data_IF_414707564639
#
_entry.id   IF_414707564639
#
_cell.length_a   1.000
_cell.length_b   1.000
_cell.length_c   1.000
_cell.angle_alpha   90.00
_cell.angle_beta   90.00
_cell.angle_gamma   90.00
#
_symmetry.space_group_name_H-M   'P 1'
#
loop_
_entity.id
_entity.type
_entity.pdbx_description
1 polymer ?
#
# COMPACT_ATOMS: atom_id res chain seq x y z
N UNK A 1 4.17 35.73 -48.80
CA UNK A 1 5.39 34.97 -48.40
C UNK A 1 5.20 34.84 -47.25
N UNK A 2 5.03 34.26 -46.56
CA UNK A 2 4.47 33.84 -45.35
C UNK A 2 5.37 32.20 -44.73
N UNK A 3 5.78 32.00 -43.55
CA UNK A 3 6.92 31.04 -43.97
C UNK A 3 5.72 29.67 -42.91
N UNK A 4 6.26 29.03 -43.30
CA UNK A 4 5.57 27.53 -42.94
C UNK A 4 6.23 26.86 -41.55
N UNK A 5 5.85 27.01 -40.26
CA UNK A 5 5.96 26.63 -38.98
C UNK A 5 5.55 25.30 -38.54
N UNK A 6 6.12 24.32 -39.18
CA UNK A 6 5.75 23.23 -38.51
C UNK A 6 6.32 22.50 -36.84
N UNK A 7 5.16 22.97 -36.14
CA UNK A 7 5.68 22.50 -34.30
C UNK A 7 5.29 20.65 -34.33
N UNK A 8 6.31 20.53 -34.71
CA UNK A 8 6.67 18.60 -34.35
C UNK A 8 6.31 18.62 -32.90
N UNK A 9 5.50 17.63 -32.71
CA UNK A 9 5.00 17.40 -31.47
C UNK A 9 6.13 16.57 -31.28
N UNK A 10 7.22 17.05 -30.26
CA UNK A 10 8.40 16.59 -29.23
C UNK A 10 7.53 15.26 -28.89
N UNK A 11 7.49 13.87 -29.47
CA UNK A 11 7.15 12.65 -28.68
C UNK A 11 7.95 12.53 -27.25
N UNK A 12 6.95 12.59 -26.30
CA UNK A 12 7.40 12.21 -25.03
C UNK A 12 8.00 11.19 -25.46
N UNK A 13 9.52 10.63 -25.49
CA UNK A 13 9.69 8.75 -25.13
C UNK A 13 8.81 8.43 -24.21
N UNK A 14 7.78 7.59 -24.15
CA UNK A 14 7.04 6.65 -23.59
C UNK A 14 8.28 5.81 -22.62
N UNK A 15 9.15 6.37 -21.74
CA UNK A 15 9.63 5.31 -20.80
C UNK A 15 8.71 5.07 -19.91
N UNK A 16 8.32 4.12 -19.25
CA UNK A 16 7.48 3.30 -17.97
C UNK A 16 7.73 4.23 -17.28
N UNK A 17 7.54 4.51 -16.31
CA UNK A 17 7.16 5.03 -14.93
C UNK A 17 8.50 4.39 -13.81
N UNK A 18 9.33 5.00 -13.41
CA UNK A 18 10.24 4.35 -12.80
C UNK A 18 9.86 3.18 -11.90
N UNK A 19 8.79 3.31 -11.32
CA UNK A 19 7.72 2.48 -10.81
C UNK A 19 7.51 1.19 -11.24
N UNK A 20 7.65 0.93 -12.66
CA UNK A 20 7.44 -0.13 -13.56
C UNK A 20 8.69 -1.27 -13.51
N UNK A 21 10.09 -0.40 -13.21
CA UNK A 21 10.90 -1.75 -13.46
C UNK A 21 11.13 -1.89 -11.93
N UNK A 22 10.78 -1.59 -10.75
CA UNK A 22 10.79 -1.94 -9.40
C UNK A 22 9.66 -2.86 -9.21
N UNK A 23 8.62 -3.22 -9.68
CA UNK A 23 8.09 -4.59 -10.17
C UNK A 23 8.44 -5.82 -9.99
N UNK A 24 8.23 -6.26 -8.75
CA UNK A 24 8.99 -7.94 -8.41
C UNK A 24 7.78 -8.42 -9.24
N UNK A 25 8.62 -9.55 -9.63
CA UNK A 25 7.85 -10.22 -10.56
C UNK A 25 6.66 -11.06 -9.76
N UNK A 26 5.55 -10.79 -10.10
CA UNK A 26 4.18 -11.09 -9.14
C UNK A 26 4.72 -12.38 -9.24
N UNK A 27 4.74 -12.95 -7.88
CA UNK A 27 4.55 -14.58 -7.60
C UNK A 27 3.01 -14.35 -7.70
N UNK A 28 2.70 -15.91 -8.32
CA UNK A 28 1.58 -16.48 -8.62
C UNK A 28 -0.01 -15.95 -7.72
N UNK A 29 0.56 -16.07 -6.05
CA UNK A 29 -0.39 -15.36 -5.47
C UNK A 29 -0.78 -14.42 -5.22
N UNK A 30 -0.20 -13.02 -5.13
CA UNK A 30 0.29 -12.15 -5.11
C UNK A 30 -0.48 -10.83 -6.05
N UNK A 31 -1.45 -9.39 -5.72
CA UNK A 31 -2.01 -8.71 -6.74
C UNK A 31 -1.17 -7.70 -6.23
N UNK A 32 -1.20 -7.16 -7.50
CA UNK A 32 -0.04 -5.91 -7.82
C UNK A 32 -1.36 -4.93 -7.96
N UNK A 33 -1.20 -3.38 -7.05
CA UNK A 33 -2.24 -2.45 -7.16
C UNK A 33 -1.09 -1.10 -7.51
N UNK A 34 -1.42 -0.35 -8.42
CA UNK A 34 -0.74 1.30 -8.52
C UNK A 34 -2.17 2.10 -7.61
N UNK A 35 -1.30 2.45 -6.49
CA UNK A 35 -2.22 3.55 -5.98
C UNK A 35 -1.41 4.92 -6.12
N UNK A 36 -1.86 6.03 -7.05
CA UNK A 36 -1.92 7.36 -7.33
C UNK A 36 -2.84 8.42 -6.65
N UNK A 37 -2.13 8.76 -5.77
CA UNK A 37 -3.07 10.26 -5.23
C UNK A 37 -2.22 11.79 -5.79
N UNK A 38 -3.24 12.40 -6.77
CA UNK A 38 -2.73 13.79 -7.15
C UNK A 38 -3.69 14.70 -6.79
N UNK A 39 -3.03 15.99 -6.72
CA UNK A 39 -3.71 16.91 -5.80
C UNK A 39 -4.60 17.45 -6.96
N UNK A 40 -4.64 17.53 -8.20
CA UNK A 40 -5.30 18.27 -9.34
C UNK A 40 -6.80 17.46 -9.31
N UNK A 41 -7.18 16.60 -8.87
CA UNK A 41 -8.24 15.48 -8.56
C UNK A 41 -9.09 14.81 -7.50
N UNK A 42 -8.26 16.21 -6.28
CA UNK A 42 -8.60 15.75 -5.10
C UNK A 42 -9.49 14.31 -4.44
N UNK A 43 -8.47 13.27 -5.29
CA UNK A 43 -9.10 11.79 -4.57
C UNK A 43 -7.78 11.13 -5.03
N UNK A 44 -7.68 9.65 -4.59
CA UNK A 44 -6.63 8.83 -5.04
C UNK A 44 -7.18 8.30 -6.20
N UNK A 45 -6.27 6.96 -7.02
CA UNK A 45 -6.76 6.22 -8.09
C UNK A 45 -6.15 4.89 -7.93
N UNK A 46 -6.53 3.79 -8.33
CA UNK A 46 -6.24 2.77 -7.95
C UNK A 46 -6.28 1.97 -9.48
N UNK A 47 -5.33 1.25 -9.45
CA UNK A 47 -5.11 0.07 -10.98
C UNK A 47 -4.72 -1.36 -10.78
N UNK A 48 -5.08 -2.27 -11.34
CA UNK A 48 -4.62 -3.44 -10.99
C UNK A 48 -3.09 -3.81 -12.10
N UNK A 49 -2.14 -4.11 -11.68
CA UNK A 49 -0.81 -4.33 -12.22
C UNK A 49 -0.50 -6.15 -12.48
N UNK A 50 -1.28 -6.87 -11.87
CA UNK A 50 -0.54 -8.05 -11.87
C UNK A 50 -2.56 -8.71 -11.65
N UNK A 51 -2.27 -10.12 -11.93
CA UNK A 51 -3.30 -11.29 -12.39
C UNK A 51 -4.82 -10.63 -12.22
N UNK A 52 -4.90 -9.41 -13.52
CA UNK A 52 -5.94 -9.07 -14.05
C UNK A 52 -7.14 -9.46 -14.12
N UNK A 53 -7.07 -11.10 -14.76
CA UNK A 53 -8.10 -12.00 -14.78
C UNK A 53 -8.79 -12.84 -13.52
N UNK A 54 -7.60 -12.73 -12.36
CA UNK A 54 -8.64 -13.01 -10.95
C UNK A 54 -9.43 -12.09 -10.56
N UNK A 55 -9.61 -10.82 -10.97
CA UNK A 55 -10.48 -9.64 -9.97
C UNK A 55 -11.32 -8.83 -11.32
N UNK A 56 -11.30 -9.07 -12.47
CA UNK A 56 -11.99 -8.99 -13.20
C UNK A 56 -12.25 -10.16 -14.58
N UNK A 57 -13.79 -10.04 -14.56
CA UNK A 57 -14.75 -11.24 -15.02
C UNK A 57 -14.77 -10.79 -16.74
N UNK A 58 -14.10 -9.74 -17.26
CA UNK A 58 -14.11 -9.15 -18.68
C UNK A 58 -13.11 -9.52 -19.28
N UNK A 59 -13.44 -10.61 -20.32
CA UNK A 59 -13.00 -11.34 -21.36
C UNK A 59 -12.00 -9.76 -22.12
N UNK A 60 -10.90 -10.28 -23.02
CA UNK A 60 -10.13 -9.08 -23.58
C UNK A 60 -9.01 -8.86 -23.32
N UNK A 61 -7.88 -9.32 -23.42
CA UNK A 61 -6.49 -9.27 -23.67
C UNK A 61 -6.08 -7.70 -24.32
N UNK A 62 -6.63 -6.36 -24.23
CA UNK A 62 -6.76 -5.34 -24.33
C UNK A 62 -6.19 -4.50 -23.73
N UNK A 63 -4.50 -4.16 -24.32
CA UNK A 63 -4.09 -2.82 -23.34
C UNK A 63 -4.78 -1.98 -22.44
N UNK A 64 -5.31 -1.46 -23.21
CA UNK A 64 -6.34 -0.10 -22.56
C UNK A 64 -7.40 -0.40 -21.48
N UNK A 65 -7.82 -1.84 -20.79
CA UNK A 65 -8.12 -2.30 -19.76
C UNK A 65 -7.21 -2.03 -18.85
N UNK A 66 -5.56 -2.16 -18.61
CA UNK A 66 -4.33 -1.78 -17.90
C UNK A 66 -4.70 -0.63 -17.46
N UNK A 67 -4.87 0.54 -18.31
CA UNK A 67 -4.77 1.84 -17.98
C UNK A 67 -6.15 2.71 -17.54
N UNK A 68 -7.40 1.88 -17.40
CA UNK A 68 -8.54 2.06 -16.63
C UNK A 68 -8.15 1.99 -15.45
N UNK A 69 -8.58 2.74 -14.32
CA UNK A 69 -8.53 2.93 -12.74
C UNK A 69 -9.79 1.93 -12.32
N UNK A 70 -9.22 1.69 -11.52
CA UNK A 70 -10.37 0.63 -10.58
C UNK A 70 -11.59 1.51 -10.10
N UNK A 71 -12.75 1.18 -9.96
CA UNK A 71 -14.13 1.27 -9.59
C UNK A 71 -14.48 1.23 -8.04
N UNK A 72 -13.23 1.56 -7.17
CA UNK A 72 -13.55 1.30 -5.92
C UNK A 72 -14.90 2.27 -5.06
N UNK A 73 -15.48 1.85 -4.09
CA UNK A 73 -16.34 2.52 -3.66
C UNK A 73 -15.94 3.49 -2.67
N UNK A 74 -14.75 3.23 -2.02
CA UNK A 74 -13.99 3.76 -0.75
C UNK A 74 -13.32 5.47 -1.97
N UNK A 75 -13.01 5.14 -2.99
CA UNK A 75 -12.62 5.85 -4.31
C UNK A 75 -13.59 7.27 -4.67
N UNK A 76 -14.39 6.64 -4.92
CA UNK A 76 -16.06 6.99 -4.98
C UNK A 76 -16.31 8.26 -4.10
N UNK A 77 -16.85 7.33 -3.16
CA UNK A 77 -16.85 8.00 -1.65
C UNK A 77 -15.86 9.16 -0.75
N UNK A 78 -14.77 8.97 -1.55
CA UNK A 78 -13.68 10.08 -0.90
C UNK A 78 -14.32 11.26 -0.51
N UNK A 79 -14.79 12.37 -1.50
CA UNK A 79 -14.89 13.61 -1.14
C UNK A 79 -16.50 14.01 0.21
N UNK A 80 -16.96 12.91 0.00
CA UNK A 80 -18.36 12.85 0.43
C UNK A 80 -18.79 12.39 2.03
N UNK A 81 -17.93 10.96 2.17
CA UNK A 81 -18.09 10.28 3.05
C UNK A 81 -16.75 10.46 4.26
N UNK A 82 -15.64 11.29 4.12
CA UNK A 82 -14.40 11.30 4.82
C UNK A 82 -13.46 10.09 4.81
N UNK A 83 -13.71 9.35 3.89
CA UNK A 83 -12.97 8.51 3.84
C UNK A 83 -11.03 8.92 3.64
N UNK A 84 -10.60 7.44 4.45
CA UNK A 84 -9.46 7.80 4.47
C UNK A 84 -8.63 6.47 3.65
N UNK A 85 -7.11 6.88 3.81
CA UNK A 85 -6.55 5.46 3.10
C UNK A 85 -6.76 4.10 3.42
N UNK A 86 -7.22 4.32 5.05
CA UNK A 86 -7.22 2.70 4.90
C UNK A 86 -8.23 2.28 4.32
N UNK A 87 -9.38 2.70 4.57
CA UNK A 87 -10.62 2.46 3.71
C UNK A 87 -10.21 1.72 2.06
N UNK A 88 -9.71 2.69 1.71
CA UNK A 88 -8.94 2.39 0.22
C UNK A 88 -8.39 1.17 0.35
N UNK A 89 -7.11 0.77 0.86
CA UNK A 89 -6.52 -0.51 1.56
C UNK A 89 -7.55 -1.79 1.77
N UNK A 90 -8.35 -1.61 3.25
CA UNK A 90 -9.11 -2.43 3.15
C UNK A 90 -9.90 -3.23 2.04
N UNK A 91 -10.48 -2.31 1.30
CA UNK A 91 -11.23 -2.50 0.16
C UNK A 91 -10.51 -3.24 -1.31
N UNK A 92 -9.44 -3.05 -1.21
CA UNK A 92 -8.53 -3.48 -2.17
C UNK A 92 -7.77 -4.76 -1.44
N UNK A 93 -7.95 -4.80 -0.12
CA UNK A 93 -7.46 -6.73 0.27
C UNK A 93 -8.54 -6.97 0.39
N UNK A 94 -9.79 -6.96 0.11
CA UNK A 94 -10.92 -7.57 0.35
C UNK A 94 -11.50 -8.00 -0.79
N UNK A 95 -10.98 -7.47 -2.21
CA UNK A 95 -11.24 -8.14 -3.06
C UNK A 95 -10.19 -8.81 -3.70
N UNK A 96 -9.24 -8.97 -2.86
CA UNK A 96 -8.05 -10.02 -3.53
C UNK A 96 -8.27 -11.45 -2.71
N UNK A 97 -9.02 -11.72 -1.60
CA UNK A 97 -8.87 -12.25 -1.16
C UNK A 97 -10.45 -13.12 -0.47
N UNK A 98 -10.78 -14.77 -1.33
CA UNK A 98 -11.71 -15.26 -0.97
C UNK A 98 -11.97 -16.76 -0.31
N UNK A 99 -12.25 -16.57 0.94
CA UNK A 99 -12.78 -15.67 1.29
C UNK A 99 -12.39 -14.11 1.96
N UNK A 100 -13.53 -13.18 1.70
CA UNK A 100 -12.85 -11.75 3.01
C UNK A 100 -12.05 -12.07 4.26
N UNK A 101 -10.69 -11.63 4.34
CA UNK A 101 -10.45 -12.04 5.61
C UNK A 101 -11.35 -10.91 6.43
N UNK A 102 -10.98 -11.63 7.88
CA UNK A 102 -11.72 -11.40 9.25
C UNK A 102 -11.09 -9.94 9.53
N UNK A 103 -9.81 -9.53 9.14
CA UNK A 103 -8.98 -8.82 9.63
C UNK A 103 -8.12 -7.86 8.02
N UNK A 104 -8.11 -6.94 7.64
CA UNK A 104 -7.77 -6.55 6.30
C UNK A 104 -6.41 -6.04 6.54
N UNK A 105 -6.02 -6.10 8.03
CA UNK A 105 -4.52 -5.09 8.04
C UNK A 105 -3.68 -6.24 9.02
N UNK A 106 -4.18 -7.71 8.78
CA UNK A 106 -3.95 -8.64 9.64
C UNK A 106 -1.98 -8.79 9.61
N UNK A 107 -1.01 -8.89 10.18
CA UNK A 107 -0.22 -8.82 10.20
C UNK A 107 1.18 -10.10 10.58
N UNK A 108 1.54 -10.42 9.28
CA UNK A 108 2.54 -11.78 9.76
C UNK A 108 3.45 -11.15 10.49
N UNK A 109 3.43 -11.49 11.78
CA UNK A 109 4.17 -11.65 12.95
C UNK A 109 5.80 -12.05 12.87
N UNK A 110 5.72 -13.60 11.99
CA UNK A 110 6.91 -14.28 12.27
C UNK A 110 7.56 -13.46 11.03
N UNK A 111 7.01 -13.21 9.77
CA UNK A 111 7.93 -12.44 9.04
C UNK A 111 8.62 -11.34 9.96
N UNK A 112 8.01 -10.48 10.26
CA UNK A 112 8.16 -9.03 10.97
C UNK A 112 9.17 -9.47 11.77
N UNK A 113 9.01 -10.72 12.87
CA UNK A 113 10.18 -11.14 13.77
C UNK A 113 11.60 -11.25 13.27
N UNK A 114 11.28 -11.94 12.31
CA UNK A 114 12.80 -12.70 11.18
C UNK A 114 13.61 -11.41 10.33
N UNK A 115 13.02 -10.43 10.08
CA UNK A 115 13.52 -9.01 9.83
C UNK A 115 15.01 -8.75 10.41
N UNK A 116 15.71 -8.32 9.64
CA UNK A 116 16.99 -8.05 10.13
C UNK A 116 16.39 -6.61 10.98
N UNK A 117 17.50 -6.43 12.43
CA UNK A 117 17.52 -5.79 13.56
C UNK A 117 16.38 -3.98 12.64
N UNK A 118 17.57 -3.49 12.34
CA UNK A 118 17.41 -1.95 11.70
C UNK A 118 16.23 -2.36 11.22
N UNK A 119 15.70 -2.72 10.14
CA UNK A 119 14.61 -2.71 9.22
C UNK A 119 12.89 -3.30 10.18
N UNK A 120 13.44 -4.12 11.11
CA UNK A 120 12.24 -4.95 11.97
C UNK A 120 12.08 -3.23 12.73
N UNK A 121 12.64 -2.74 13.60
CA UNK A 121 12.43 -1.51 13.98
C UNK A 121 11.96 -0.49 13.12
N UNK A 122 12.20 -0.10 12.03
CA UNK A 122 11.94 0.97 10.76
C UNK A 122 10.54 0.36 10.33
N UNK A 123 10.41 -0.86 10.20
CA UNK A 123 9.19 -1.81 9.67
C UNK A 123 7.77 -1.71 10.65
N UNK A 124 8.18 -1.85 11.93
CA UNK A 124 7.22 -2.04 13.26
C UNK A 124 7.33 -0.79 13.57
N UNK A 125 7.95 0.19 13.74
CA UNK A 125 7.53 1.99 13.40
C UNK A 125 6.17 2.28 12.86
N UNK A 126 6.46 1.96 11.24
CA UNK A 126 5.97 2.81 10.15
C UNK A 126 4.73 1.90 10.32
N UNK A 127 4.33 0.64 10.39
CA UNK A 127 3.06 0.13 10.74
C UNK A 127 2.45 0.44 12.05
N UNK A 128 2.79 0.64 13.30
CA UNK A 128 2.30 1.39 14.57
C UNK A 128 1.51 3.06 13.77
N UNK A 129 2.62 3.60 13.55
CA UNK A 129 2.44 5.06 13.24
C UNK A 129 0.61 4.85 12.25
N UNK A 130 0.65 3.95 11.19
CA UNK A 130 -0.50 3.74 10.45
C UNK A 130 -1.42 2.87 11.15
N UNK A 131 -0.96 1.95 11.95
CA UNK A 131 -2.36 1.45 12.44
C UNK A 131 -3.19 2.02 13.68
N UNK A 132 -2.46 2.88 14.29
CA UNK A 132 -2.63 3.58 15.50
C UNK A 132 -3.52 4.60 15.10
N UNK A 133 -3.31 5.48 13.91
CA UNK A 133 -3.84 6.11 13.10
C UNK A 133 -5.04 5.95 12.90
N UNK A 134 -5.08 4.64 12.43
CA UNK A 134 -6.74 3.69 12.14
C UNK A 134 -7.59 3.56 13.61
N UNK A 135 -6.81 3.06 14.52
CA UNK A 135 -7.57 2.96 15.84
C UNK A 135 -7.52 4.25 16.64
N UNK A 136 -7.37 5.38 16.19
CA UNK A 136 -7.68 6.49 16.58
C UNK A 136 -8.76 7.19 16.10
N UNK A 137 -8.89 7.36 14.43
CA UNK A 137 -9.76 7.93 13.60
C UNK A 137 -10.66 7.19 12.68
N UNK A 138 -10.27 5.96 12.93
CA UNK A 138 -11.53 4.83 12.21
C UNK A 138 -12.59 4.47 12.69
N UNK A 139 -13.34 3.98 11.97
CA UNK A 139 -14.90 3.82 12.48
C UNK A 139 -15.25 2.42 13.20
N UNK A 140 -15.28 2.52 14.37
CA UNK A 140 -15.34 1.55 15.64
C UNK A 140 -16.49 0.53 15.37
N UNK A 141 -17.46 0.55 14.38
CA UNK A 141 -18.35 -0.02 13.91
C UNK A 141 -18.18 -1.02 13.30
N UNK A 142 -16.89 -0.72 12.02
CA UNK A 142 -16.28 -1.73 11.28
C UNK A 142 -16.09 -3.43 12.39
N UNK A 143 -16.42 -4.42 11.56
CA UNK A 143 -16.14 -5.75 12.18
C UNK A 143 -14.38 -6.34 12.66
N UNK A 144 -13.91 -5.87 11.61
CA UNK A 144 -12.41 -5.48 12.00
C UNK A 144 -11.69 -4.73 12.86
N UNK A 145 -12.54 -3.78 13.43
CA UNK A 145 -11.88 -2.37 14.86
C UNK A 145 -11.03 -3.57 15.42
N UNK A 146 -11.73 -4.10 16.18
CA UNK A 146 -11.36 -5.14 17.32
C UNK A 146 -10.35 -5.45 17.62
N UNK A 147 -10.27 -6.22 16.24
CA UNK A 147 -9.11 -7.46 15.24
C UNK A 147 -7.56 -6.44 15.46
N UNK A 148 -8.15 -5.24 14.67
CA UNK A 148 -6.80 -4.22 14.49
C UNK A 148 -6.36 -3.88 16.03
N UNK A 149 -7.34 -3.29 16.66
CA UNK A 149 -6.86 -3.13 17.99
C UNK A 149 -5.84 -4.07 19.06
N UNK A 150 -6.65 -5.47 19.02
CA UNK A 150 -5.68 -6.89 19.46
C UNK A 150 -4.19 -6.93 18.88
N UNK A 151 -4.05 -6.62 17.40
CA UNK A 151 -3.03 -6.82 16.86
C UNK A 151 -1.94 -5.72 16.82
N UNK A 152 -2.72 -4.67 17.38
CA UNK A 152 -1.30 -2.80 17.37
C UNK A 152 -0.39 -4.22 18.96
N UNK A 153 -1.06 -4.37 20.03
CA UNK A 153 -0.42 -4.34 20.99
C UNK A 153 0.48 -5.78 21.07
N UNK A 154 0.62 -6.73 20.53
CA UNK A 154 2.33 -7.02 19.77
C UNK A 154 3.28 -6.66 19.29
N UNK A 155 2.92 -5.75 18.27
CA UNK A 155 3.30 -4.99 17.35
C UNK A 155 4.22 -3.85 17.91
N UNK A 156 3.40 -3.33 18.96
CA UNK A 156 4.20 -1.92 19.71
C UNK A 156 4.85 -2.84 20.59
N UNK A 157 4.84 -3.93 21.73
CA UNK A 157 5.90 -4.25 22.16
C UNK A 157 7.18 -4.92 21.35
N UNK A 158 7.20 -5.76 19.68
CA UNK A 158 7.79 -5.99 19.29
C UNK A 158 8.75 -4.67 18.84
N UNK A 159 8.24 -3.41 18.61
CA UNK A 159 8.57 -2.44 18.15
C UNK A 159 9.78 -1.21 19.37
N UNK A 160 9.14 -2.03 20.40
CA UNK A 160 10.30 -1.09 21.77
C UNK A 160 11.28 -2.43 22.07
N UNK A 161 10.81 -3.19 22.04
CA UNK A 161 12.06 -4.18 21.82
C UNK A 161 13.17 -3.80 21.18
N UNK A 162 13.01 -3.88 19.64
CA UNK A 162 13.69 -3.26 18.80
C UNK A 162 14.55 -2.30 19.04
N UNK A 163 13.86 -1.30 19.39
CA UNK A 163 14.44 0.31 19.88
C UNK A 163 15.46 -0.34 20.98
N UNK A 164 15.19 -1.15 22.04
CA UNK A 164 16.26 -1.16 23.19
C UNK A 164 17.27 -2.18 22.46
N UNK A 165 16.89 -3.15 21.82
CA UNK A 165 17.93 -4.01 21.35
C UNK A 165 18.77 -3.09 20.29
N UNK A 166 18.53 -1.98 19.60
CA UNK A 166 19.33 -1.35 19.04
C UNK A 166 20.35 -0.14 19.64
N UNK A 167 19.56 0.31 20.55
CA UNK A 167 20.29 1.09 21.43
C UNK A 167 21.47 0.07 22.65
N UNK A 168 21.60 -1.09 22.66
CA UNK A 168 22.25 -1.58 23.21
C UNK A 168 23.65 -2.06 22.10
N UNK A 169 23.73 -2.44 21.39
CA UNK A 169 24.20 -2.47 19.97
C UNK A 169 25.03 -1.39 19.73
N UNK A 170 24.77 -0.36 19.63
CA UNK A 170 24.90 0.85 19.53
C UNK A 170 26.17 1.53 20.74
N UNK A 171 25.42 1.21 22.22
CA UNK A 171 26.75 1.57 23.31
C UNK A 171 27.66 0.62 23.42
N UNK A 172 27.45 -1.10 23.19
CA UNK A 172 28.53 -1.90 23.00
C UNK A 172 29.80 -1.60 21.66
N UNK A 173 29.05 -1.31 20.67
CA UNK A 173 30.59 -0.38 19.53
C UNK A 173 31.01 0.48 20.16
N UNK A 174 30.15 1.83 21.14
CA UNK A 174 31.21 2.89 21.65
C UNK A 174 32.08 2.52 22.64
N UNK A 175 32.44 1.01 23.20
CA UNK A 175 32.97 0.82 24.20
C UNK A 175 34.28 -0.20 24.03
N UNK A 176 34.84 -0.01 23.00
CA UNK A 176 35.79 -1.18 22.54
C UNK A 176 36.85 -0.31 22.05
N UNK A 177 37.11 0.77 22.06
CA UNK A 177 38.21 1.86 21.90
C UNK A 177 39.14 2.66 23.50
#
# INVERSE_FOLDING_TARGET
MSPSGSLAARSISSQPPPSEREIAVPEVNCTLFLLAGYVKYGRPYAWIRSNHERLVNIGGTDSMVKDTPMKLKSIADWQTRGIRVWDVISELVCLCTVPSPTNPFALDMRYIKNLPLTDRFLVTGALLNFLDTYVVYGNRDELHYDKVVEDVKPLRRLHVQSLLELQRQREGSSGEQ
#
